data_IF_165440702311
#
_entry.id   IF_165440702311
#
_cell.length_a   1.000
_cell.length_b   1.000
_cell.length_c   1.000
_cell.angle_alpha   90.00
_cell.angle_beta   90.00
_cell.angle_gamma   90.00
#
_symmetry.space_group_name_H-M   'P 1'
#
loop_
_entity.id
_entity.type
_entity.pdbx_description
1 polymer ?
#
# COMPACT_ATOMS: atom_id res chain seq x y z
N UNK A 1 -20.57 -17.11 52.78
CA UNK A 1 -20.02 -18.24 52.79
C UNK A 1 -18.66 -17.59 51.58
N UNK A 2 -17.82 -16.91 52.70
CA UNK A 2 -17.09 -17.01 53.47
C UNK A 2 -15.62 -17.81 53.49
N UNK A 3 -14.73 -17.29 52.83
CA UNK A 3 -13.16 -17.19 53.81
C UNK A 3 -12.41 -18.39 53.84
N UNK A 4 -12.97 -19.56 53.68
CA UNK A 4 -12.49 -21.29 54.14
C UNK A 4 -11.73 -21.61 53.23
N UNK A 5 -10.97 -21.44 52.08
CA UNK A 5 -9.71 -21.60 51.07
C UNK A 5 -8.77 -20.58 50.91
N UNK A 6 -8.33 -20.07 52.15
CA UNK A 6 -6.87 -19.39 52.18
C UNK A 6 -5.78 -19.88 52.86
N UNK A 7 -6.28 -21.17 53.40
CA UNK A 7 -5.39 -21.97 54.54
C UNK A 7 -5.03 -23.36 53.70
N UNK A 8 -4.09 -23.11 52.47
CA UNK A 8 -3.70 -25.02 52.15
C UNK A 8 -2.09 -24.70 51.36
N UNK A 9 -1.40 -25.36 52.06
CA UNK A 9 -0.19 -25.49 51.12
C UNK A 9 1.04 -24.21 51.62
N UNK A 10 0.88 -24.35 52.56
CA UNK A 10 2.81 -23.71 52.93
C UNK A 10 3.38 -24.70 53.75
N UNK A 11 4.68 -25.22 52.78
CA UNK A 11 5.89 -25.79 53.12
C UNK A 11 6.95 -25.36 51.87
N UNK A 12 7.84 -24.89 51.80
CA UNK A 12 9.18 -24.56 52.87
C UNK A 12 9.73 -25.78 52.76
N UNK A 13 11.01 -25.35 51.72
CA UNK A 13 12.19 -25.89 51.75
C UNK A 13 13.59 -25.07 50.86
N UNK A 14 14.34 -24.57 51.74
CA UNK A 14 15.88 -23.84 50.67
C UNK A 14 16.78 -25.23 51.76
N UNK A 15 18.16 -25.03 51.19
CA UNK A 15 19.12 -24.15 50.90
C UNK A 15 19.51 -24.61 49.61
N UNK A 16 20.99 -23.86 49.61
CA UNK A 16 22.01 -23.51 48.25
C UNK A 16 23.11 -24.61 47.65
N UNK A 17 23.45 -23.94 46.56
CA UNK A 17 24.85 -24.24 46.21
C UNK A 17 25.43 -22.89 45.18
N UNK A 18 26.36 -22.30 45.69
CA UNK A 18 27.00 -21.60 44.16
C UNK A 18 28.27 -23.04 44.15
N UNK A 19 29.20 -22.80 42.77
CA UNK A 19 30.27 -22.52 42.98
C UNK A 19 31.02 -21.62 41.72
N UNK A 20 32.03 -20.77 42.59
CA UNK A 20 32.61 -19.65 41.95
C UNK A 20 33.66 -19.86 41.53
N UNK A 21 34.44 -20.37 40.12
CA UNK A 21 35.96 -20.24 39.68
C UNK A 21 35.96 -19.66 38.60
N UNK A 22 37.46 -18.92 38.61
CA UNK A 22 37.50 -17.82 37.31
C UNK A 22 38.24 -18.45 36.42
N UNK A 23 38.45 -17.63 35.07
CA UNK A 23 39.45 -17.64 34.18
C UNK A 23 39.65 -18.88 32.74
N UNK A 24 39.94 -18.69 32.45
CA UNK A 24 41.23 -18.00 30.72
C UNK A 24 41.52 -16.87 29.98
N UNK A 25 42.36 -16.67 29.55
CA UNK A 25 42.94 -15.32 29.01
C UNK A 25 43.38 -15.52 27.92
N UNK A 26 43.29 -14.28 26.98
CA UNK A 26 44.12 -13.84 25.47
C UNK A 26 43.34 -15.00 24.01
N UNK A 27 43.78 -14.27 23.08
CA UNK A 27 44.38 -13.06 22.84
C UNK A 27 44.33 -12.66 21.37
N UNK A 28 44.17 -11.54 21.27
CA UNK A 28 44.82 -11.10 19.84
C UNK A 28 44.40 -10.84 18.61
N UNK A 29 44.39 -9.78 17.69
CA UNK A 29 43.58 -9.03 16.34
C UNK A 29 45.15 -8.27 15.38
N UNK A 30 44.98 -8.18 13.90
CA UNK A 30 43.71 -8.79 13.53
C UNK A 30 44.67 -9.24 12.30
N UNK A 31 44.91 -8.95 11.11
CA UNK A 31 44.92 -8.03 10.22
C UNK A 31 44.16 -7.73 9.38
N UNK A 32 44.28 -6.90 8.36
CA UNK A 32 44.08 -6.57 7.11
C UNK A 32 44.27 -7.21 6.13
N UNK A 33 43.19 -7.31 5.03
CA UNK A 33 44.06 -7.52 3.35
C UNK A 33 42.71 -6.59 2.80
N UNK A 34 43.17 -6.05 1.25
CA UNK A 34 42.35 -4.94 0.21
C UNK A 34 43.05 -5.34 -1.19
N UNK A 35 41.69 -4.95 -1.93
CA UNK A 35 41.56 -4.92 -3.63
C UNK A 35 41.58 -6.21 -3.77
N UNK A 36 40.80 -6.23 -5.18
CA UNK A 36 40.70 -5.47 -6.46
C UNK A 36 39.78 -5.62 -7.22
N UNK A 37 39.36 -5.04 -8.36
CA UNK A 37 38.27 -5.04 -9.16
C UNK A 37 38.39 -6.08 -10.41
N UNK A 38 37.23 -6.26 -11.22
CA UNK A 38 37.24 -6.74 -12.63
C UNK A 38 37.65 -8.47 -12.69
N UNK A 39 36.89 -8.72 -13.31
CA UNK A 39 36.03 -8.65 -14.76
C UNK A 39 35.57 -10.16 -15.25
N UNK A 40 33.98 -9.84 -15.92
CA UNK A 40 33.34 -11.07 -16.82
C UNK A 40 34.00 -12.13 -17.09
N UNK A 41 33.50 -13.08 -17.57
CA UNK A 41 33.28 -14.33 -18.38
C UNK A 41 32.18 -15.47 -18.43
N UNK A 42 31.51 -15.52 -19.35
CA UNK A 42 30.82 -16.69 -19.42
C UNK A 42 30.53 -17.77 -20.03
N UNK A 43 30.93 -18.94 -19.24
CA UNK A 43 30.01 -20.12 -20.44
C UNK A 43 30.15 -21.99 -19.52
N UNK A 44 29.23 -22.31 -19.58
CA UNK A 44 28.45 -23.86 -19.62
C UNK A 44 29.48 -25.08 -19.26
N UNK A 45 28.76 -25.87 -18.32
CA UNK A 45 28.94 -27.53 -18.71
C UNK A 45 27.90 -27.74 -17.28
N UNK A 46 26.53 -27.57 -17.45
CA UNK A 46 25.96 -29.02 -17.61
C UNK A 46 26.17 -30.45 -17.26
N UNK A 47 24.99 -30.99 -16.48
CA UNK A 47 24.50 -32.42 -16.17
C UNK A 47 23.79 -32.61 -16.20
N UNK A 48 22.59 -34.04 -16.14
CA UNK A 48 21.20 -34.70 -16.55
C UNK A 48 20.10 -33.49 -17.16
N UNK A 49 20.38 -34.56 -18.44
CA UNK A 49 19.27 -35.60 -18.62
C UNK A 49 19.33 -36.41 -19.49
N UNK A 50 18.49 -37.90 -19.08
CA UNK A 50 19.10 -39.14 -20.17
C UNK A 50 17.78 -39.97 -20.01
N UNK A 51 17.75 -40.03 -21.48
CA UNK A 51 17.11 -41.70 -22.17
C UNK A 51 16.59 -41.14 -23.51
N UNK A 52 16.79 -42.43 -24.19
CA UNK A 52 16.51 -42.92 -25.63
C UNK A 52 16.87 -42.30 -26.84
N UNK A 53 17.45 -42.26 -27.90
CA UNK A 53 18.05 -43.67 -28.17
C UNK A 53 17.68 -43.90 -29.68
N UNK A 54 19.08 -44.73 -30.13
CA UNK A 54 19.61 -45.59 -31.21
C UNK A 54 18.41 -45.56 -32.84
N UNK A 55 18.56 -45.35 -33.72
CA UNK A 55 19.72 -46.13 -34.74
C UNK A 55 20.25 -45.18 -35.84
N UNK A 56 21.09 -45.66 -36.66
CA UNK A 56 22.13 -44.90 -37.69
C UNK A 56 21.94 -45.33 -39.02
N UNK A 57 22.30 -44.58 -40.05
CA UNK A 57 22.35 -44.53 -41.68
C UNK A 57 22.60 -43.71 -42.79
N UNK A 58 22.93 -43.85 -43.61
CA UNK A 58 24.46 -43.20 -43.75
C UNK A 58 23.88 -42.86 -45.77
N UNK A 59 24.93 -42.29 -46.62
CA UNK A 59 24.09 -40.74 -47.50
C UNK A 59 23.51 -41.44 -49.10
N UNK A 60 22.97 -41.02 -49.87
CA UNK A 60 23.08 -41.48 -51.12
C UNK A 60 22.78 -39.95 -52.20
N UNK A 61 22.74 -39.48 -53.26
CA UNK A 61 22.50 -38.28 -54.00
C UNK A 61 21.88 -38.86 -54.88
N UNK A 62 20.93 -37.53 -55.34
CA UNK A 62 21.59 -36.78 -56.83
C UNK A 62 20.34 -35.75 -57.01
N UNK A 63 20.33 -34.55 -57.31
CA UNK A 63 19.81 -33.17 -58.36
C UNK A 63 18.58 -33.58 -58.70
N UNK A 64 17.70 -32.00 -58.73
CA UNK A 64 17.04 -31.84 -59.21
C UNK A 64 16.96 -30.23 -59.24
N UNK A 65 16.97 -29.37 -60.03
CA UNK A 65 16.96 -27.88 -60.20
C UNK A 65 15.83 -27.13 -60.41
N UNK A 66 15.50 -25.53 -60.56
CA UNK A 66 15.75 -24.93 -59.49
C UNK A 66 14.45 -23.51 -59.08
N UNK A 67 14.71 -22.66 -58.78
CA UNK A 67 14.24 -21.18 -58.99
C UNK A 67 12.70 -20.75 -58.87
N UNK A 68 12.89 -19.99 -57.50
CA UNK A 68 11.58 -18.93 -57.53
C UNK A 68 12.07 -17.55 -57.39
N UNK A 69 12.22 -16.69 -58.19
CA UNK A 69 12.23 -15.25 -58.09
C UNK A 69 11.42 -14.33 -58.67
N UNK A 70 9.85 -14.08 -57.55
CA UNK A 70 8.64 -13.29 -57.91
C UNK A 70 8.22 -11.85 -57.37
N UNK A 71 8.09 -10.74 -58.00
CA UNK A 71 8.38 -9.57 -57.65
C UNK A 71 6.92 -9.28 -57.37
N UNK A 72 6.79 -8.52 -56.28
CA UNK A 72 5.44 -8.17 -55.63
C UNK A 72 5.21 -7.16 -56.76
N UNK A 73 4.01 -7.40 -57.31
CA UNK A 73 3.18 -6.49 -58.47
C UNK A 73 2.56 -5.33 -57.56
N UNK A 74 2.44 -3.86 -57.78
CA UNK A 74 1.15 -3.04 -57.08
C UNK A 74 0.64 -3.16 -57.71
N UNK A 75 -1.31 -3.32 -57.22
CA UNK A 75 -2.35 -3.44 -57.71
C UNK A 75 -2.82 -2.46 -57.78
N UNK A 76 -3.75 -1.63 -59.07
CA UNK A 76 -3.98 -0.35 -58.87
C UNK A 76 -5.53 -0.61 -59.19
N UNK A 77 -6.49 -0.20 -58.48
CA UNK A 77 -7.94 -0.19 -58.72
C UNK A 77 -8.44 0.64 -59.20
N UNK A 78 -8.73 0.90 -60.71
CA UNK A 78 -9.49 1.48 -62.47
C UNK A 78 -10.77 2.15 -61.22
N UNK A 79 -10.42 3.52 -61.52
CA UNK A 79 -11.78 4.34 -61.20
C UNK A 79 -13.02 4.45 -62.33
N UNK A 80 -14.60 4.56 -61.85
CA UNK A 80 -15.60 4.88 -62.21
C UNK A 80 -15.65 6.16 -61.72
N UNK A 81 -16.73 6.56 -63.47
CA UNK A 81 -17.02 7.86 -63.05
C UNK A 81 -18.77 7.40 -63.20
N UNK A 82 -19.26 8.63 -62.76
CA UNK A 82 -20.93 8.67 -62.46
C UNK A 82 -21.60 9.69 -62.88
N UNK A 83 -22.82 9.27 -64.00
CA UNK A 83 -23.53 10.84 -64.59
C UNK A 83 -23.64 11.54 -63.61
N UNK A 84 -24.21 12.97 -63.73
CA UNK A 84 -25.07 13.79 -63.41
C UNK A 84 -26.23 13.84 -63.42
N UNK A 85 -27.09 13.37 -61.83
CA UNK A 85 -28.61 14.08 -61.80
C UNK A 85 -28.62 13.30 -60.39
N UNK A 86 -29.83 14.81 -59.84
CA UNK A 86 -30.28 14.97 -58.68
C UNK A 86 -31.32 13.63 -57.80
N UNK A 87 -31.58 13.35 -56.33
CA UNK A 87 -31.38 14.76 -55.64
C UNK A 87 -30.59 14.60 -54.04
N UNK A 88 -30.47 15.64 -53.47
CA UNK A 88 -29.57 15.63 -52.33
C UNK A 88 -30.67 15.37 -51.53
N UNK A 89 -30.29 14.23 -50.89
CA UNK A 89 -30.99 13.60 -50.01
C UNK A 89 -30.31 14.30 -48.31
N UNK A 90 -31.30 15.78 -48.20
CA UNK A 90 -30.82 16.26 -47.02
C UNK A 90 -31.32 15.88 -45.65
N UNK A 91 -29.82 14.78 -44.94
CA UNK A 91 -30.64 14.17 -44.19
C UNK A 91 -30.48 15.22 -42.98
N UNK A 92 -31.35 15.86 -41.81
CA UNK A 92 -31.25 16.57 -41.09
C UNK A 92 -29.94 16.67 -39.97
N UNK A 93 -29.32 17.32 -40.04
CA UNK A 93 -28.40 17.51 -38.84
C UNK A 93 -29.28 17.25 -37.51
N UNK A 94 -29.29 16.15 -36.70
CA UNK A 94 -29.94 16.46 -35.29
C UNK A 94 -29.80 17.69 -34.36
N UNK A 95 -30.96 18.73 -34.26
CA UNK A 95 -30.89 19.90 -33.45
C UNK A 95 -30.98 19.65 -32.03
N UNK A 96 -29.71 20.43 -31.47
CA UNK A 96 -29.04 19.89 -30.15
C UNK A 96 -30.28 20.13 -29.07
N UNK A 97 -30.86 19.17 -28.78
CA UNK A 97 -31.91 19.26 -27.81
C UNK A 97 -31.81 19.25 -26.39
N UNK A 98 -31.46 20.73 -25.62
CA UNK A 98 -31.24 21.12 -24.56
C UNK A 98 -29.98 20.66 -23.83
N UNK A 99 -28.86 20.52 -23.46
CA UNK A 99 -28.10 20.48 -22.15
C UNK A 99 -28.12 22.37 -22.13
N UNK A 100 -28.05 22.52 -20.38
CA UNK A 100 -27.93 23.15 -19.75
C UNK A 100 -28.10 23.06 -18.65
N UNK A 101 -29.04 21.61 -18.39
CA UNK A 101 -29.60 21.02 -16.83
C UNK A 101 -28.52 20.44 -16.49
N UNK A 102 -27.24 19.36 -16.90
CA UNK A 102 -27.08 17.98 -16.73
C UNK A 102 -25.71 18.45 -15.54
N UNK A 103 -24.80 19.67 -16.41
CA UNK A 103 -23.93 20.35 -15.79
C UNK A 103 -24.35 21.24 -14.48
N UNK A 104 -25.24 21.22 -14.32
CA UNK A 104 -25.77 21.95 -12.52
C UNK A 104 -26.38 20.76 -12.01
N UNK A 105 -26.73 20.10 -12.06
CA UNK A 105 -27.67 18.68 -10.98
C UNK A 105 -25.99 18.10 -10.73
N UNK A 106 -25.09 17.74 -11.46
CA UNK A 106 -23.93 17.24 -11.11
C UNK A 106 -22.99 17.90 -10.24
N UNK A 107 -22.66 19.09 -10.64
CA UNK A 107 -22.08 19.79 -9.52
C UNK A 107 -22.81 20.15 -7.78
N UNK A 108 -24.34 19.77 -8.12
CA UNK A 108 -24.80 19.64 -7.02
C UNK A 108 -24.95 18.54 -6.44
N UNK A 109 -25.11 17.09 -6.88
CA UNK A 109 -25.26 16.10 -6.15
C UNK A 109 -23.78 15.73 -5.97
N UNK A 110 -22.47 16.06 -6.25
CA UNK A 110 -21.19 15.95 -5.33
C UNK A 110 -21.37 16.44 -4.02
N UNK A 111 -21.69 17.88 -3.51
CA UNK A 111 -21.57 17.77 -1.81
C UNK A 111 -22.72 17.03 -1.08
N UNK A 112 -23.72 16.68 -1.82
CA UNK A 112 -24.57 16.08 -0.99
C UNK A 112 -24.20 14.61 -0.51
N UNK A 113 -23.86 13.85 -2.06
CA UNK A 113 -22.89 12.69 -2.39
C UNK A 113 -21.87 12.46 -0.70
N UNK A 114 -21.15 13.47 -0.67
CA UNK A 114 -19.50 13.59 0.33
C UNK A 114 -20.67 13.72 2.00
N UNK A 115 -21.89 14.77 1.89
CA UNK A 115 -22.43 14.91 3.23
C UNK A 115 -22.87 13.15 3.47
N UNK A 116 -23.30 12.41 2.58
CA UNK A 116 -24.10 11.21 2.87
C UNK A 116 -23.70 10.36 2.94
N UNK A 117 -22.28 10.46 2.11
CA UNK A 117 -20.42 9.12 3.10
C UNK A 117 -20.56 9.55 3.89
N UNK A 118 -19.86 10.60 4.95
CA UNK A 118 -20.00 11.19 6.29
C UNK A 118 -20.88 10.63 7.37
N UNK A 119 -22.35 10.82 6.75
CA UNK A 119 -23.83 11.14 7.85
C UNK A 119 -23.80 8.76 7.86
N UNK A 120 -23.05 8.11 6.30
CA UNK A 120 -23.39 6.60 6.46
C UNK A 120 -22.03 6.30 7.54
N UNK A 121 -21.07 7.06 7.56
CA UNK A 121 -20.05 6.41 7.95
C UNK A 121 -20.05 6.62 9.41
N UNK A 122 -20.73 7.54 9.71
CA UNK A 122 -20.87 7.90 11.40
C UNK A 122 -22.14 7.01 11.97
N UNK A 123 -23.22 7.32 11.34
CA UNK A 123 -23.93 5.82 11.55
C UNK A 123 -23.79 4.41 11.53
N UNK A 124 -22.76 4.26 10.48
CA UNK A 124 -22.37 3.13 10.24
C UNK A 124 -21.24 2.06 11.33
N UNK A 125 -20.33 3.20 11.69
CA UNK A 125 -19.47 3.02 12.69
C UNK A 125 -19.87 3.02 13.87
N UNK A 126 -21.00 3.76 14.81
CA UNK A 126 -21.52 3.76 15.93
C UNK A 126 -22.45 2.77 16.05
N UNK A 127 -23.03 1.78 15.12
CA UNK A 127 -23.52 0.74 14.95
C UNK A 127 -23.06 -0.35 15.19
N UNK A 128 -21.63 -0.80 14.50
CA UNK A 128 -20.44 -1.70 14.45
C UNK A 128 -19.43 -1.60 15.64
N UNK A 129 -19.41 -0.53 16.04
CA UNK A 129 -18.03 -0.21 17.21
C UNK A 129 -19.43 -0.73 18.48
N UNK A 130 -20.75 -0.08 18.44
CA UNK A 130 -22.00 -1.21 19.56
C UNK A 130 -21.39 -2.34 19.57
N UNK A 131 -21.71 -2.97 18.50
CA UNK A 131 -21.76 -4.50 18.64
C UNK A 131 -20.30 -5.11 18.82
N UNK A 132 -19.08 -4.83 17.99
CA UNK A 132 -17.51 -4.94 18.50
C UNK A 132 -17.74 -4.69 20.14
N UNK A 133 -18.09 -3.62 20.80
CA UNK A 133 -18.28 -3.69 22.44
C UNK A 133 -18.39 -4.87 22.97
N UNK A 134 -19.33 -5.51 22.68
CA UNK A 134 -19.72 -7.23 23.24
C UNK A 134 -18.52 -8.29 22.59
N UNK A 135 -17.38 -7.97 21.76
CA UNK A 135 -16.42 -8.81 21.79
C UNK A 135 -14.66 -8.55 22.89
N UNK A 136 -14.72 -8.58 23.91
CA UNK A 136 -13.90 -8.17 24.50
C UNK A 136 -14.41 -7.47 25.44
N UNK A 137 -15.75 -7.49 26.35
CA UNK A 137 -15.79 -6.64 27.36
C UNK A 137 -15.19 -6.14 28.70
N UNK A 138 -14.82 -4.75 28.03
CA UNK A 138 -13.24 -4.41 29.55
C UNK A 138 -12.18 -3.73 28.75
N UNK A 139 -11.94 -4.78 27.77
CA UNK A 139 -10.52 -4.37 27.28
C UNK A 139 -9.82 -3.13 26.96
N UNK A 140 -10.64 -2.28 25.91
CA UNK A 140 -10.31 -1.25 25.77
C UNK A 140 -10.84 -0.20 26.68
N UNK A 141 -11.59 -0.36 27.54
CA UNK A 141 -12.26 0.56 28.73
C UNK A 141 -11.51 1.16 29.62
N UNK A 142 -10.50 0.11 29.94
CA UNK A 142 -9.38 0.20 31.08
C UNK A 142 -8.11 0.89 30.83
N UNK A 143 -8.18 1.21 29.42
CA UNK A 143 -7.11 1.85 29.06
C UNK A 143 -7.58 2.77 27.90
N UNK A 144 -8.50 3.48 27.55
CA UNK A 144 -9.15 4.26 26.77
C UNK A 144 -9.10 5.65 27.82
N UNK A 145 -8.94 6.76 27.33
CA UNK A 145 -8.39 8.41 28.15
C UNK A 145 -10.48 8.41 27.84
N UNK A 146 -10.43 9.01 29.00
CA UNK A 146 -11.60 10.07 29.00
C UNK A 146 -11.89 11.32 28.90
N UNK A 147 -12.76 11.91 28.15
CA UNK A 147 -12.57 13.46 27.27
C UNK A 147 -13.51 13.83 28.32
N UNK A 148 -13.05 14.73 29.39
CA UNK A 148 -13.84 15.52 29.65
C UNK A 148 -14.06 16.96 29.31
N UNK A 149 -13.03 17.19 28.06
CA UNK A 149 -13.37 18.12 27.39
C UNK A 149 -14.11 18.29 25.99
N UNK A 150 -15.07 18.89 25.41
CA UNK A 150 -15.71 19.28 24.17
C UNK A 150 -14.63 19.75 23.24
N UNK A 151 -13.86 20.43 23.38
CA UNK A 151 -12.59 20.45 22.48
C UNK A 151 -12.09 19.18 22.49
N UNK A 152 -11.74 17.98 22.98
CA UNK A 152 -11.06 17.34 22.09
C UNK A 152 -11.98 16.15 21.35
N UNK A 153 -13.14 16.14 22.00
CA UNK A 153 -14.39 15.16 21.48
C UNK A 153 -14.46 16.30 19.87
N UNK A 154 -14.37 17.34 19.92
CA UNK A 154 -14.95 17.87 18.20
C UNK A 154 -13.39 17.37 17.80
N UNK A 155 -12.24 17.73 18.53
CA UNK A 155 -10.64 17.62 17.52
C UNK A 155 -11.10 16.11 16.71
N UNK A 156 -11.27 15.34 17.32
CA UNK A 156 -11.72 13.67 17.37
C UNK A 156 -12.48 13.69 15.97
N UNK A 157 -13.67 14.61 16.27
CA UNK A 157 -14.65 14.35 15.47
C UNK A 157 -14.25 15.20 14.33
N UNK A 158 -13.57 16.23 14.04
CA UNK A 158 -13.20 17.12 13.10
C UNK A 158 -12.09 16.52 12.04
N UNK A 159 -11.27 15.47 12.87
CA UNK A 159 -10.30 14.95 12.45
C UNK A 159 -11.25 13.71 11.66
N UNK A 160 -11.99 12.78 12.11
CA UNK A 160 -12.41 11.92 10.96
C UNK A 160 -13.46 12.22 9.92
N UNK A 161 -13.93 13.88 9.95
CA UNK A 161 -14.33 14.15 8.89
C UNK A 161 -13.31 15.09 7.91
N UNK A 162 -12.14 14.96 8.65
CA UNK A 162 -11.16 15.59 8.17
C UNK A 162 -10.52 14.33 6.64
N UNK A 163 -10.10 12.87 7.25
CA UNK A 163 -9.83 11.84 6.66
C UNK A 163 -10.54 11.53 5.79
N UNK A 164 -12.12 11.85 5.82
CA UNK A 164 -12.94 11.46 4.86
C UNK A 164 -13.28 12.96 3.98
N UNK A 165 -12.97 13.77 4.35
CA UNK A 165 -12.66 15.02 3.24
C UNK A 165 -11.58 14.42 2.38
N UNK A 166 -10.27 14.01 2.98
CA UNK A 166 -9.18 13.91 2.04
C UNK A 166 -9.37 12.67 1.22
N UNK A 167 -10.20 11.46 1.47
CA UNK A 167 -10.41 10.48 0.59
C UNK A 167 -11.23 11.06 -0.52
N UNK A 168 -12.23 11.81 -0.14
CA UNK A 168 -13.08 12.29 -0.83
C UNK A 168 -12.26 13.11 -2.39
N UNK A 169 -11.86 14.36 -1.72
CA UNK A 169 -10.85 15.21 -2.52
C UNK A 169 -9.50 14.81 -3.60
N UNK A 170 -9.16 13.41 -2.86
CA UNK A 170 -7.99 12.62 -3.49
C UNK A 170 -8.54 11.72 -4.40
N UNK A 171 -9.88 11.38 -4.92
CA UNK A 171 -11.04 10.39 -5.92
C UNK A 171 -10.53 9.30 -5.49
N UNK A 172 -9.95 8.69 -4.20
CA UNK A 172 -10.26 7.60 -4.18
C UNK A 172 -11.84 6.82 -4.00
N UNK A 173 -11.42 5.38 -4.47
CA UNK A 173 -12.63 4.45 -4.43
C UNK A 173 -12.54 3.80 -3.05
N UNK A 174 -13.43 2.83 -2.72
CA UNK A 174 -13.84 1.86 -1.61
C UNK A 174 -12.56 0.75 -0.75
N UNK A 175 -11.64 0.85 -2.22
CA UNK A 175 -10.58 0.16 -1.63
C UNK A 175 -9.46 0.49 -1.60
N UNK A 176 -8.95 1.94 -2.01
CA UNK A 176 -8.36 2.87 -1.05
C UNK A 176 -8.84 3.60 -0.38
N UNK A 177 -9.56 3.58 0.31
CA UNK A 177 -10.50 3.86 1.42
C UNK A 177 -10.26 2.65 2.45
N UNK A 178 -10.64 1.61 1.99
CA UNK A 178 -10.21 0.24 2.92
C UNK A 178 -9.29 0.19 3.55
N UNK A 179 -8.17 -0.44 2.02
CA UNK A 179 -6.52 -0.45 2.70
C UNK A 179 -6.04 1.24 3.51
N UNK A 180 -6.18 2.15 3.16
CA UNK A 180 -5.93 3.39 4.37
C UNK A 180 -6.57 3.22 6.18
N UNK A 181 -8.05 3.06 5.65
CA UNK A 181 -8.39 2.16 6.93
C UNK A 181 -7.75 1.64 7.97
N UNK A 182 -6.93 -0.27 7.31
CA UNK A 182 -6.47 -0.86 7.75
C UNK A 182 -4.62 0.05 8.33
N UNK A 183 -4.62 0.67 7.19
CA UNK A 183 -3.05 1.05 7.45
C UNK A 183 -3.30 1.91 8.45
N UNK A 184 -3.85 2.69 8.75
CA UNK A 184 -4.11 3.87 9.80
C UNK A 184 -4.47 3.51 11.18
N UNK A 185 -4.86 1.98 11.26
CA UNK A 185 -5.68 1.40 12.34
C UNK A 185 -3.86 0.50 13.04
N UNK A 186 -3.55 -0.21 11.74
CA UNK A 186 -2.51 -1.12 12.35
C UNK A 186 -1.59 -0.35 13.41
N UNK A 187 -0.76 0.71 13.23
CA UNK A 187 -0.65 0.92 14.07
C UNK A 187 -0.98 1.04 15.70
N UNK A 188 -2.07 1.83 15.87
CA UNK A 188 -2.39 1.86 17.17
C UNK A 188 -3.05 -0.01 17.72
N UNK A 189 -3.28 -0.79 16.92
CA UNK A 189 -3.76 -2.24 17.13
C UNK A 189 -2.35 -2.85 17.56
N UNK A 190 -1.41 -2.84 16.27
CA UNK A 190 -0.14 -3.75 16.91
C UNK A 190 0.31 -2.38 18.66
N UNK A 191 0.38 -1.51 18.92
CA UNK A 191 0.68 -1.15 20.25
C UNK A 191 -0.04 -1.83 21.58
N UNK A 192 -1.78 -1.61 21.13
CA UNK A 192 -2.33 -2.13 21.99
C UNK A 192 -2.19 -3.96 22.23
N UNK A 193 -1.68 -4.59 21.43
CA UNK A 193 -1.87 -5.81 21.46
C UNK A 193 -0.48 -6.56 21.98
N UNK A 194 0.66 -5.67 21.58
CA UNK A 194 1.97 -6.19 21.57
C UNK A 194 1.82 -5.75 23.10
N UNK A 195 1.82 -4.51 24.02
CA UNK A 195 2.00 -3.51 24.76
C UNK A 195 0.76 -3.99 26.39
N UNK A 196 0.06 -3.26 25.85
CA UNK A 196 -1.38 -3.62 26.56
C UNK A 196 -1.83 -4.61 26.95
N UNK A 197 -2.02 -6.04 25.66
CA UNK A 197 -2.44 -7.10 25.94
C UNK A 197 -3.81 -7.04 25.62
N UNK A 198 -4.36 -6.11 24.91
CA UNK A 198 -5.73 -6.14 24.35
C UNK A 198 -5.34 -7.20 23.11
N UNK A 199 -7.39 -8.08 24.10
CA UNK A 199 -7.26 -9.22 22.38
C UNK A 199 -7.17 -8.81 21.41
N UNK A 200 -6.57 -9.95 20.71
CA UNK A 200 -6.86 -9.76 19.13
C UNK A 200 -8.19 -10.10 18.55
N UNK A 201 -9.46 -10.59 18.92
CA UNK A 201 -10.50 -10.56 18.97
C UNK A 201 -11.25 -9.05 18.95
N UNK A 202 -11.02 -8.30 19.91
CA UNK A 202 -11.44 -7.08 19.94
C UNK A 202 -10.78 -5.89 19.18
N UNK A 203 -9.64 -6.33 18.83
CA UNK A 203 -8.46 -5.25 17.96
C UNK A 203 -9.17 -5.18 16.59
N UNK A 204 -9.32 -6.66 16.20
CA UNK A 204 -10.00 -7.24 14.87
C UNK A 204 -11.32 -6.65 14.77
N UNK A 205 -12.08 -6.76 15.66
CA UNK A 205 -13.67 -6.10 15.30
C UNK A 205 -13.57 -4.75 15.09
N UNK A 206 -12.96 -4.15 16.10
CA UNK A 206 -12.91 -2.48 16.23
C UNK A 206 -12.13 -1.80 14.67
N UNK A 207 -11.32 -2.80 14.12
CA UNK A 207 -10.22 -2.80 12.97
C UNK A 207 -11.55 -2.88 11.89
N UNK A 208 -11.87 -3.77 11.93
CA UNK A 208 -12.86 -4.35 10.76
C UNK A 208 -14.50 -3.29 10.90
N UNK A 209 -14.66 -2.89 11.82
CA UNK A 209 -16.19 -1.96 12.47
C UNK A 209 -15.74 -0.53 11.56
N UNK A 210 -14.34 -0.26 11.35
CA UNK A 210 -13.82 0.81 10.62
C UNK A 210 -13.88 0.84 9.78
N UNK A 211 -13.37 -0.24 8.99
CA UNK A 211 -12.94 -0.72 7.49
C UNK A 211 -14.34 -0.56 6.81
N UNK A 212 -15.65 -1.52 7.31
CA UNK A 212 -16.79 -1.41 6.72
C UNK A 212 -17.48 -0.49 6.98
N UNK A 213 -17.80 0.79 8.11
CA UNK A 213 -18.01 2.16 7.70
C UNK A 213 -17.46 2.88 7.17
N UNK A 214 -16.19 2.78 6.50
CA UNK A 214 -15.86 3.67 5.80
C UNK A 214 -15.90 3.21 4.39
N UNK A 215 -15.74 1.91 3.89
CA UNK A 215 -15.76 1.25 3.08
C UNK A 215 -17.14 1.11 1.96
N UNK A 216 -18.44 0.96 2.90
CA UNK A 216 -19.20 0.53 2.27
C UNK A 216 -20.36 2.09 1.62
N UNK A 217 -20.14 3.17 2.64
CA UNK A 217 -20.06 4.19 1.99
C UNK A 217 -20.09 4.79 0.57
N UNK A 218 -18.83 4.50 0.40
CA UNK A 218 -17.71 4.92 -0.85
C UNK A 218 -18.23 3.84 -1.87
N UNK A 219 -18.35 2.59 -1.51
CA UNK A 219 -18.82 1.46 -2.60
C UNK A 219 -20.12 1.70 -3.40
N UNK A 220 -21.06 2.90 -2.52
CA UNK A 220 -22.51 2.66 -3.01
C UNK A 220 -22.21 3.89 -3.90
N UNK A 221 -21.47 5.17 -3.02
CA UNK A 221 -21.46 7.00 -3.85
C UNK A 221 -20.26 6.88 -4.46
N UNK A 222 -19.54 6.52 -4.63
CA UNK A 222 -18.46 6.29 -5.87
C UNK A 222 -18.25 5.30 -6.92
N UNK A 223 -17.65 5.71 -8.29
CA UNK A 223 -17.11 4.57 -9.05
C UNK A 223 -16.13 3.85 -8.74
N UNK A 224 -15.83 2.78 -8.71
CA UNK A 224 -14.44 1.82 -8.23
C UNK A 224 -13.81 2.19 -9.43
N UNK A 225 -12.40 2.86 -9.33
CA UNK A 225 -10.83 2.84 -9.79
C UNK A 225 -10.91 1.58 -10.56
N UNK A 226 -10.70 2.24 -12.20
CA UNK A 226 -10.19 0.78 -13.20
C UNK A 226 -8.82 0.02 -12.69
N UNK A 227 -8.08 0.71 -11.50
CA UNK A 227 -6.91 0.19 -10.56
C UNK A 227 -7.00 -1.39 -10.26
N UNK A 228 -8.13 -1.01 -9.33
CA UNK A 228 -8.99 -2.38 -8.94
C UNK A 228 -9.88 -3.06 -9.62
N UNK A 229 -10.41 -2.81 -10.73
CA UNK A 229 -10.93 -3.68 -11.54
C UNK A 229 -10.33 -3.93 -13.14
N UNK A 230 -9.01 -4.40 -12.90
CA UNK A 230 -8.54 -4.47 -14.27
C UNK A 230 -9.17 -5.43 -15.26
N UNK A 231 -9.61 -6.09 -15.24
CA UNK A 231 -9.96 -7.14 -16.28
C UNK A 231 -11.25 -6.41 -16.40
N UNK A 232 -11.99 -5.80 -16.06
CA UNK A 232 -13.29 -4.72 -16.67
C UNK A 232 -12.96 -3.41 -17.35
N UNK A 233 -11.69 -3.10 -17.12
CA UNK A 233 -11.29 -1.48 -17.72
C UNK A 233 -10.91 -1.84 -18.97
N UNK A 234 -10.99 -1.00 -19.87
CA UNK A 234 -10.75 -0.47 -21.08
C UNK A 234 -9.46 -1.21 -22.07
N UNK A 235 -8.85 -2.06 -22.63
CA UNK A 235 -7.74 -2.48 -22.70
C UNK A 235 -6.63 -1.37 -23.35
N UNK A 236 -6.99 -0.02 -23.60
CA UNK A 236 -6.35 1.22 -23.80
C UNK A 236 -6.66 2.45 -22.15
N UNK A 237 -6.97 1.51 -21.60
CA UNK A 237 -6.51 2.66 -20.13
C UNK A 237 -5.17 1.70 -19.14
N UNK A 238 -4.45 0.72 -19.50
CA UNK A 238 -3.51 0.40 -18.94
C UNK A 238 -2.14 -0.59 -20.37
N UNK A 239 -1.08 0.16 -20.16
CA UNK A 239 -0.04 -1.04 -20.85
C UNK A 239 0.15 -1.97 -20.11
N UNK A 240 0.12 -1.66 -18.29
CA UNK A 240 0.24 -2.65 -17.12
C UNK A 240 -0.42 -3.57 -16.77
N UNK A 241 -1.38 -3.47 -17.71
CA UNK A 241 -2.47 -4.62 -16.83
C UNK A 241 -2.01 -6.10 -16.78
N UNK A 242 -1.41 -6.43 -17.16
CA UNK A 242 -0.80 -8.37 -16.67
C UNK A 242 0.28 -8.31 -15.50
N UNK A 243 0.84 -7.07 -14.97
CA UNK A 243 1.41 -6.61 -14.05
C UNK A 243 0.18 -6.72 -12.67
N UNK A 244 -1.01 -6.25 -13.12
CA UNK A 244 -2.14 -5.64 -12.11
C UNK A 244 -3.11 -7.11 -12.00
N UNK A 245 -2.76 -8.07 -13.00
CA UNK A 245 -3.70 -9.35 -12.88
C UNK A 245 -2.82 -10.10 -12.10
N UNK A 246 -1.60 -10.16 -11.89
CA UNK A 246 -0.67 -11.04 -11.86
C UNK A 246 -1.07 -11.40 -10.27
N UNK A 247 -1.13 -12.78 -9.71
CA UNK A 247 -1.58 -13.28 -8.08
C UNK A 247 0.18 -13.33 -7.64
N UNK A 248 0.86 -13.47 -8.31
CA UNK A 248 1.93 -13.56 -8.01
C UNK A 248 2.70 -11.77 -7.80
N UNK A 249 2.99 -11.30 -8.45
CA UNK A 249 3.49 -10.16 -8.62
C UNK A 249 2.81 -9.04 -6.88
N UNK A 250 1.29 -9.67 -6.85
CA UNK A 250 0.07 -9.33 -5.41
C UNK A 250 1.05 -9.86 -4.47
N UNK A 251 1.02 -11.16 -4.49
CA UNK A 251 1.89 -11.89 -3.36
C UNK A 251 3.09 -11.35 -3.02
N UNK A 252 3.88 -11.36 -3.72
CA UNK A 252 5.54 -10.86 -4.00
C UNK A 252 5.75 -9.35 -2.83
N UNK A 253 4.67 -8.55 -3.78
CA UNK A 253 4.46 -7.25 -3.17
C UNK A 253 3.82 -6.87 -1.59
N UNK A 254 2.64 -7.62 -1.25
CA UNK A 254 2.51 -7.70 -0.23
C UNK A 254 3.19 -8.16 0.96
N UNK A 255 3.72 -9.68 0.72
CA UNK A 255 4.86 -9.60 1.69
C UNK A 255 6.07 -9.13 1.71
N UNK A 256 6.85 -8.10 0.66
CA UNK A 256 7.87 -7.38 0.67
C UNK A 256 7.18 -6.03 1.38
N UNK A 257 5.81 -5.33 1.31
CA UNK A 257 5.86 -4.18 2.09
C UNK A 257 5.69 -5.03 3.76
N UNK A 258 5.19 -5.88 3.74
CA UNK A 258 4.94 -6.93 5.56
C UNK A 258 6.07 -7.07 6.02
N UNK A 259 7.69 -7.11 5.52
CA UNK A 259 8.88 -7.62 5.59
C UNK A 259 9.28 -6.05 6.01
N UNK A 260 9.11 -5.21 4.74
CA UNK A 260 9.37 -3.56 5.59
C UNK A 260 9.16 -3.13 6.40
N UNK A 261 7.83 -3.02 6.79
CA UNK A 261 7.24 -2.94 8.47
C UNK A 261 8.12 -3.63 9.35
N UNK A 262 7.57 -5.17 9.26
CA UNK A 262 8.04 -6.08 10.32
C UNK A 262 9.87 -6.11 11.05
N UNK A 263 10.38 -5.66 9.68
CA UNK A 263 12.11 -5.19 10.05
C UNK A 263 12.70 -3.66 10.73
N UNK A 264 11.39 -2.81 10.43
CA UNK A 264 11.52 -1.71 10.78
C UNK A 264 11.26 -1.31 12.04
N UNK A 265 10.43 -2.45 12.24
CA UNK A 265 9.39 -2.03 14.09
C UNK A 265 10.47 -3.36 15.10
N UNK A 266 11.06 -4.29 14.70
CA UNK A 266 12.04 -5.12 14.97
C UNK A 266 13.16 -4.36 15.62
N UNK A 267 13.57 -4.10 14.72
CA UNK A 267 14.47 -2.40 14.24
C UNK A 267 14.52 -1.14 15.24
N UNK A 268 13.41 -1.07 15.51
CA UNK A 268 12.99 0.14 16.67
C UNK A 268 13.11 -0.60 18.05
N UNK A 269 12.16 -1.98 18.25
CA UNK A 269 12.33 -2.75 19.36
C UNK A 269 13.94 -2.80 19.43
N UNK A 270 14.67 -3.67 18.74
CA UNK A 270 15.89 -3.99 19.22
C UNK A 270 17.07 -2.37 19.64
N UNK A 271 16.53 -1.08 19.38
CA UNK A 271 17.36 0.17 19.75
C UNK A 271 17.00 0.69 20.65
N UNK A 272 15.73 1.84 20.10
CA UNK A 272 15.11 2.75 21.38
C UNK A 272 13.62 2.75 21.72
N UNK A 273 12.83 1.92 20.67
CA UNK A 273 11.46 2.01 21.08
C UNK A 273 10.86 1.46 22.48
N UNK A 274 11.56 0.13 23.02
CA UNK A 274 10.98 -0.13 24.64
C UNK A 274 11.17 0.98 25.70
N UNK A 275 12.95 1.73 25.50
CA UNK A 275 12.80 2.89 26.38
C UNK A 275 11.87 3.70 26.28
N UNK A 276 11.83 4.49 24.98
CA UNK A 276 10.81 5.09 24.87
C UNK A 276 9.49 4.89 25.37
N UNK A 277 9.19 4.15 24.95
CA UNK A 277 7.46 3.16 25.51
C UNK A 277 7.92 3.11 27.10
N UNK A 278 8.62 2.92 27.99
CA UNK A 278 8.80 3.19 29.31
C UNK A 278 8.86 4.43 29.95
N UNK A 279 9.35 5.57 29.19
CA UNK A 279 9.42 6.56 29.73
C UNK A 279 7.93 7.52 29.43
N UNK A 280 7.43 7.10 27.95
CA UNK A 280 6.20 8.17 27.71
C UNK A 280 4.83 7.36 27.47
N UNK A 281 4.47 5.99 27.55
CA UNK A 281 3.77 5.52 27.73
C UNK A 281 3.44 5.05 29.21
N UNK A 282 2.38 5.15 29.57
CA UNK A 282 1.69 4.86 31.05
C UNK A 282 0.79 3.49 31.13
N UNK A 283 0.99 2.62 32.01
CA UNK A 283 -0.45 1.81 31.74
C UNK A 283 -0.15 0.12 30.82
N UNK A 284 1.29 0.51 29.96
CA UNK A 284 2.21 -0.88 29.50
C UNK A 284 1.98 -2.16 30.28
N UNK A 285 1.33 -2.98 29.92
CA UNK A 285 1.31 -4.48 30.77
C UNK A 285 2.37 -5.60 29.99
N UNK A 286 2.80 -5.31 29.72
CA UNK A 286 4.41 -5.82 29.44
C UNK A 286 5.74 -5.18 28.47
N UNK A 287 6.61 -5.56 28.38
CA UNK A 287 7.62 -5.32 27.01
C UNK A 287 7.91 -6.82 26.25
N UNK A 288 7.48 -7.79 26.34
CA UNK A 288 8.35 -9.15 26.52
C UNK A 288 8.26 -9.02 25.17
N UNK A 289 7.60 -8.81 23.99
CA UNK A 289 7.74 -8.92 22.65
C UNK A 289 9.08 -8.04 21.73
N UNK A 290 9.26 -6.87 22.58
CA UNK A 290 10.37 -6.34 22.58
C UNK A 290 11.64 -6.86 22.86
N UNK A 291 11.61 -7.76 23.68
CA UNK A 291 12.65 -8.56 24.30
C UNK A 291 12.95 -10.20 23.49
N UNK A 292 11.93 -10.61 22.62
CA UNK A 292 12.13 -11.53 22.00
C UNK A 292 12.98 -11.22 21.07
N UNK A 293 13.49 -10.31 20.38
CA UNK A 293 14.69 -9.82 19.56
C UNK A 293 14.64 -10.37 18.20
N UNK A 294 15.31 -11.63 16.95
CA UNK A 294 14.89 -12.00 16.10
C UNK A 294 13.94 -13.39 16.32
N UNK A 295 13.61 -13.64 17.61
CA UNK A 295 12.32 -14.59 17.66
C UNK A 295 11.43 -13.85 17.48
N UNK A 296 10.75 -12.62 17.62
CA UNK A 296 9.82 -12.25 17.85
C UNK A 296 8.98 -11.72 16.34
N UNK A 297 10.32 -11.78 15.19
CA UNK A 297 10.02 -11.43 13.97
C UNK A 297 8.83 -12.67 13.19
N UNK A 298 9.29 -13.48 12.85
CA UNK A 298 7.71 -14.27 12.90
C UNK A 298 6.68 -13.69 13.03
N UNK A 299 6.45 -13.23 14.43
CA UNK A 299 5.16 -12.82 14.72
C UNK A 299 4.63 -11.51 14.53
N UNK A 300 5.77 -10.72 13.94
CA UNK A 300 5.46 -9.19 13.36
C UNK A 300 4.81 -9.54 11.99
N UNK A 301 5.89 -10.73 11.39
CA UNK A 301 4.93 -10.59 10.06
C UNK A 301 4.10 -11.04 9.58
N UNK A 302 3.13 -12.23 11.30
CA UNK A 302 2.05 -12.55 10.45
C UNK A 302 0.95 -11.57 10.65
N UNK A 303 1.58 -10.67 11.52
CA UNK A 303 0.38 -9.58 12.18
C UNK A 303 0.40 -8.80 11.24
N UNK A 304 1.43 -8.25 10.46
CA UNK A 304 1.66 -7.56 9.27
C UNK A 304 1.22 -7.70 7.63
N UNK A 305 0.59 -8.71 7.67
CA UNK A 305 0.34 -9.42 6.40
C UNK A 305 -0.44 -8.55 6.12
N UNK A 306 -1.75 -8.38 6.72
CA UNK A 306 -2.80 -7.63 6.23
C UNK A 306 -2.58 -5.97 5.98
N UNK A 307 -1.90 -5.20 6.48
CA UNK A 307 -1.07 -4.26 6.78
C UNK A 307 -0.31 -4.45 5.33
N UNK A 308 0.43 -5.11 4.82
CA UNK A 308 1.11 -5.53 3.45
C UNK A 308 0.48 -5.50 2.30
N UNK A 309 -0.53 -6.17 2.54
CA UNK A 309 -1.55 -6.17 1.21
C UNK A 309 -2.29 -4.72 1.38
N UNK A 310 -3.02 -4.16 1.92
CA UNK A 310 -2.81 -2.61 2.06
C UNK A 310 -2.56 -1.95 1.67
N UNK A 311 -1.04 -1.87 1.48
CA UNK A 311 0.07 -1.03 0.93
C UNK A 311 0.29 -1.47 -0.70
N UNK A 312 0.37 -3.02 -0.77
CA UNK A 312 0.20 -3.52 -2.57
C UNK A 312 -1.14 -2.94 -3.07
N UNK A 313 -2.26 -2.61 -2.58
CA UNK A 313 -3.96 -1.95 -3.04
C UNK A 313 -3.30 -0.80 -3.21
N UNK A 314 -2.97 0.23 -1.65
CA UNK A 314 -3.31 1.59 -2.03
C UNK A 314 -1.81 2.22 -2.84
N UNK A 315 -0.37 1.50 -2.59
CA UNK A 315 0.55 2.22 -3.14
C UNK A 315 0.80 1.55 -4.51
N UNK A 316 0.68 0.34 -5.01
CA UNK A 316 1.65 -0.25 -5.83
C UNK A 316 0.57 -0.75 -7.00
N UNK A 317 -0.93 -1.13 -6.91
CA UNK A 317 -1.92 -1.38 -7.51
C UNK A 317 -2.12 0.23 -8.66
N UNK A 318 -2.84 1.33 -7.97
CA UNK A 318 -2.75 2.77 -8.62
C UNK A 318 -1.90 3.55 -9.15
N UNK A 319 -0.08 2.92 -9.00
CA UNK A 319 0.98 3.50 -9.69
C UNK A 319 1.07 2.61 -10.71
N UNK A 320 1.41 1.73 -10.39
CA UNK A 320 1.03 0.76 -12.10
C UNK A 320 0.35 0.91 -12.87
N UNK A 321 -0.96 1.51 -12.39
CA UNK A 321 -2.28 1.46 -12.84
C UNK A 321 -1.99 3.14 -13.81
N UNK A 322 -1.25 4.10 -13.00
CA UNK A 322 -1.05 5.11 -13.57
C UNK A 322 -0.25 5.33 -15.36
N UNK A 323 -1.45 5.21 -16.23
CA UNK A 323 -0.87 5.59 -17.47
C UNK A 323 0.32 6.42 -18.06
N UNK A 324 1.44 6.13 -18.49
CA UNK A 324 2.14 7.20 -18.98
C UNK A 324 1.07 8.28 -20.34
N UNK A 325 0.32 8.43 -19.90
CA UNK A 325 -0.46 9.54 -20.55
C UNK A 325 -1.01 10.70 -19.64
N UNK A 326 -0.70 11.45 -19.77
CA UNK A 326 -1.19 12.71 -19.19
C UNK A 326 -2.81 13.33 -19.48
N UNK A 327 -3.53 12.55 -19.35
CA UNK A 327 -4.88 12.86 -19.47
C UNK A 327 -5.65 14.33 -19.33
N UNK A 328 -5.11 15.13 -19.88
CA UNK A 328 -5.73 15.85 -20.09
C UNK A 328 -6.24 16.29 -20.91
N UNK A 329 -7.70 16.74 -21.32
CA UNK A 329 -8.73 16.44 -22.54
C UNK A 329 -8.50 16.87 -23.69
N UNK A 330 -7.51 15.94 -23.92
CA UNK A 330 -7.20 16.49 -25.77
C UNK A 330 -7.54 15.30 -26.84
N UNK A 331 -8.10 15.47 -28.00
CA UNK A 331 -7.86 14.47 -29.08
C UNK A 331 -6.49 13.60 -29.08
N UNK A 332 -6.95 12.32 -29.35
CA UNK A 332 -5.50 11.07 -29.29
C UNK A 332 -4.36 11.52 -30.10
N UNK A 333 -3.82 12.98 -30.93
CA UNK A 333 -3.23 12.84 -31.96
C UNK A 333 -2.01 14.10 -31.18
N UNK A 334 -1.53 14.25 -29.99
CA UNK A 334 -0.76 15.16 -29.37
C UNK A 334 0.05 14.18 -28.47
N UNK A 335 1.26 14.06 -28.51
CA UNK A 335 1.57 13.03 -27.69
C UNK A 335 2.70 14.45 -26.86
N UNK A 336 3.05 13.80 -25.46
CA UNK A 336 3.20 15.05 -24.57
C UNK A 336 4.23 15.92 -25.29
N UNK A 337 4.27 17.29 -24.81
CA UNK A 337 5.54 18.15 -25.77
C UNK A 337 7.09 17.42 -24.98
N UNK A 338 7.75 16.80 -25.58
CA UNK A 338 9.34 16.18 -25.08
C UNK A 338 9.84 17.91 -24.68
N UNK A 339 10.71 17.51 -23.22
CA UNK A 339 10.87 18.61 -22.71
C UNK A 339 12.34 18.99 -23.74
N UNK A 340 12.76 19.98 -24.73
CA UNK A 340 13.55 20.58 -25.57
C UNK A 340 14.60 21.66 -24.82
N UNK A 341 15.58 21.27 -24.24
CA UNK A 341 16.68 22.12 -23.79
C UNK A 341 17.06 23.35 -24.17
N UNK A 342 17.05 23.15 -25.70
CA UNK A 342 17.46 24.41 -26.32
C UNK A 342 16.56 25.71 -26.45
N UNK A 343 14.92 25.13 -26.51
CA UNK A 343 14.34 26.48 -26.45
C UNK A 343 13.30 26.40 -25.09
N UNK A 344 13.08 25.67 -24.17
CA UNK A 344 12.91 25.73 -22.63
C UNK A 344 13.46 26.89 -22.02
N UNK A 345 12.60 27.44 -21.01
CA UNK A 345 12.86 28.63 -20.21
C UNK A 345 13.87 27.86 -19.14
N UNK A 346 14.23 28.72 -18.14
CA UNK A 346 14.98 28.78 -17.14
C UNK A 346 14.03 27.86 -15.46
N UNK A 347 12.53 28.22 -15.77
CA UNK A 347 11.64 27.96 -14.80
C UNK A 347 11.54 26.21 -15.79
N UNK A 348 10.94 26.53 -17.21
CA UNK A 348 10.94 25.05 -17.00
C UNK A 348 11.89 23.93 -17.13
N UNK A 349 13.40 24.60 -16.98
CA UNK A 349 14.34 23.55 -16.87
C UNK A 349 14.43 23.06 -14.86
N UNK A 350 14.13 24.00 -14.07
CA UNK A 350 13.76 23.85 -13.06
C UNK A 350 12.53 22.72 -12.70
N UNK A 351 11.56 23.42 -13.45
CA UNK A 351 10.24 22.03 -13.11
C UNK A 351 10.77 20.81 -13.60
N UNK A 352 11.60 20.73 -15.25
CA UNK A 352 11.81 19.51 -15.67
C UNK A 352 12.75 18.75 -14.75
N UNK A 353 13.67 19.25 -13.87
CA UNK A 353 15.16 18.47 -13.11
C UNK A 353 14.37 18.35 -11.70
N UNK A 354 13.16 19.34 -11.08
CA UNK A 354 12.26 18.49 -9.92
C UNK A 354 11.19 17.76 -9.84
N UNK A 355 10.46 17.85 -11.01
CA UNK A 355 9.83 17.28 -10.99
C UNK A 355 9.05 16.56 -12.60
N UNK A 356 9.61 17.14 -13.48
CA UNK A 356 9.22 16.94 -14.90
C UNK A 356 9.68 14.90 -15.66
N UNK A 357 10.75 15.33 -15.01
CA UNK A 357 11.24 13.88 -15.34
C UNK A 357 10.99 12.74 -14.65
N UNK A 358 10.04 12.52 -13.85
CA UNK A 358 9.57 11.45 -13.27
C UNK A 358 8.28 10.88 -14.09
N UNK A 359 7.74 9.45 -14.26
CA UNK A 359 7.12 8.92 -14.99
C UNK A 359 5.91 8.98 -13.95
N UNK A 360 4.51 8.94 -14.59
CA UNK A 360 3.18 8.83 -14.20
C UNK A 360 3.35 8.38 -13.51
N UNK A 361 3.62 7.04 -13.15
CA UNK A 361 3.84 6.12 -11.80
C UNK A 361 4.58 6.09 -11.26
N UNK A 362 5.72 6.91 -11.06
CA UNK A 362 6.77 7.55 -10.18
C UNK A 362 5.91 9.28 -9.51
N UNK A 363 5.18 9.28 -10.25
CA UNK A 363 4.45 10.62 -9.73
C UNK A 363 3.01 10.38 -8.88
N UNK A 364 2.60 9.37 -9.22
CA UNK A 364 1.18 8.97 -8.44
C UNK A 364 2.21 8.50 -7.10
N UNK A 365 2.87 7.33 -7.37
CA UNK A 365 3.58 7.02 -6.21
C UNK A 365 4.10 7.88 -5.43
N UNK A 366 4.97 8.56 -5.80
CA UNK A 366 5.09 9.98 -4.64
C UNK A 366 4.00 10.35 -3.84
N UNK A 367 3.44 10.56 -4.80
CA UNK A 367 1.94 11.65 -4.29
C UNK A 367 0.60 10.55 -2.85
N UNK A 368 0.69 9.21 -3.57
CA UNK A 368 -0.25 8.38 -2.63
C UNK A 368 0.78 7.91 -1.27
N UNK A 369 2.36 7.52 -1.41
CA UNK A 369 3.27 7.60 -0.06
C UNK A 369 2.97 8.84 0.34
N UNK A 370 3.23 9.99 0.20
CA UNK A 370 3.48 11.37 0.84
C UNK A 370 1.76 11.35 1.70
N UNK A 371 0.78 11.26 0.77
CA UNK A 371 -0.71 11.25 1.86
C UNK A 371 -0.72 9.79 2.65
N UNK A 372 0.11 9.04 2.68
CA UNK A 372 -0.06 7.86 3.53
C UNK A 372 0.80 8.05 4.27
N UNK A 373 2.19 8.52 4.31
CA UNK A 373 3.14 8.79 5.70
C UNK A 373 2.31 10.05 6.41
N UNK A 374 1.57 10.93 5.75
CA UNK A 374 1.48 12.27 6.26
C UNK A 374 -0.22 11.64 7.09
N UNK A 375 -1.28 10.38 6.50
CA UNK A 375 -2.70 10.19 7.52
C UNK A 375 -1.89 9.36 8.45
N UNK A 376 -0.90 8.33 8.44
CA UNK A 376 -0.41 7.17 8.77
C UNK A 376 0.43 7.81 10.76
N UNK A 377 1.27 8.92 10.05
CA UNK A 377 1.79 9.84 11.42
C UNK A 377 0.80 10.53 12.33
N UNK A 378 -0.50 11.21 11.68
CA UNK A 378 -1.48 12.01 12.24
C UNK A 378 -2.07 10.94 12.93
N UNK A 379 -2.68 10.15 12.34
CA UNK A 379 -3.58 8.77 12.97
C UNK A 379 -2.89 8.28 14.00
N UNK A 380 -1.80 8.09 14.08
CA UNK A 380 -0.29 7.39 14.91
C UNK A 380 -0.80 8.37 16.36
N UNK A 381 -0.58 9.18 16.12
CA UNK A 381 -0.49 10.85 16.87
C UNK A 381 -1.68 10.61 17.81
N UNK A 382 -2.77 10.94 17.20
CA UNK A 382 -4.24 11.06 17.62
C UNK A 382 -5.00 9.93 18.34
N UNK A 383 -4.49 8.58 17.60
CA UNK A 383 -5.06 6.83 18.16
C UNK A 383 -4.48 6.69 19.68
N UNK A 384 -3.28 7.50 19.63
CA UNK A 384 -2.30 6.85 20.99
C UNK A 384 -2.58 8.37 21.89
N UNK A 385 -1.96 9.65 21.43
CA UNK A 385 -1.97 10.42 22.36
C UNK A 385 -3.27 10.82 23.15
N UNK A 386 -4.25 10.68 22.05
CA UNK A 386 -6.19 11.10 22.09
C UNK A 386 -6.90 9.91 22.80
N UNK A 387 -6.69 8.44 22.42
CA UNK A 387 -7.71 7.37 22.48
C UNK A 387 -6.53 6.64 24.22
N UNK A 388 -5.26 6.75 24.01
CA UNK A 388 -5.01 6.13 25.21
C UNK A 388 -4.71 7.00 26.29
N UNK A 389 -5.12 6.27 27.52
CA UNK A 389 -4.76 7.29 28.50
C UNK A 389 -3.04 7.09 29.25
N UNK A 390 -2.62 8.18 29.43
CA UNK A 390 -1.29 7.80 30.14
C UNK A 390 -0.16 7.96 29.21
N UNK A 391 -0.40 8.42 27.43
CA UNK A 391 0.58 8.50 26.49
C UNK A 391 0.74 9.58 26.54
N UNK A 392 2.23 10.58 26.69
CA UNK A 392 2.70 11.45 25.98
C UNK A 392 3.01 11.75 24.71
N UNK A 393 2.97 13.16 24.39
CA UNK A 393 2.89 13.51 22.80
C UNK A 393 3.82 13.21 22.17
N UNK A 394 5.18 13.46 23.17
CA UNK A 394 6.20 13.01 22.54
C UNK A 394 6.40 11.60 22.25
N UNK A 395 5.93 10.46 23.29
CA UNK A 395 5.72 9.31 22.83
C UNK A 395 4.74 9.00 21.74
N UNK A 396 3.87 9.73 21.45
CA UNK A 396 2.89 9.71 19.92
C UNK A 396 3.55 9.53 19.16
N UNK A 397 4.34 10.83 19.26
CA UNK A 397 4.96 11.37 17.91
C UNK A 397 6.25 10.11 17.23
N UNK A 398 7.33 10.01 18.57
CA UNK A 398 8.51 9.27 17.98
C UNK A 398 8.06 7.66 17.67
N UNK A 399 6.95 7.42 17.94
CA UNK A 399 6.11 6.01 17.52
C UNK A 399 5.38 6.25 16.27
N UNK A 400 4.76 7.68 15.65
CA UNK A 400 4.46 7.50 15.11
C UNK A 400 5.93 7.72 13.62
N UNK A 401 6.77 7.84 13.92
CA UNK A 401 7.85 8.16 13.21
C UNK A 401 8.51 6.67 12.83
N UNK A 402 8.39 5.55 13.38
CA UNK A 402 8.41 4.34 12.89
C UNK A 402 7.49 4.11 11.52
N UNK A 403 6.28 4.38 11.46
CA UNK A 403 5.24 4.19 10.86
C UNK A 403 5.06 5.12 9.30
N UNK A 404 5.77 6.04 9.93
CA UNK A 404 6.20 7.28 8.49
C UNK A 404 7.57 6.90 7.90
N UNK A 405 8.52 6.18 8.41
CA UNK A 405 9.83 5.53 7.98
C UNK A 405 9.16 4.42 7.27
N UNK A 406 8.35 3.74 7.39
CA UNK A 406 8.02 2.14 7.11
C UNK A 406 7.38 2.66 5.88
N UNK A 407 6.28 3.41 5.62
CA UNK A 407 5.72 4.23 4.50
C UNK A 407 6.49 5.04 3.25
N UNK A 408 7.37 5.52 3.98
CA UNK A 408 8.48 6.18 2.87
C UNK A 408 9.26 5.26 2.70
N UNK A 409 9.87 4.13 3.50
CA UNK A 409 10.81 3.38 2.88
C UNK A 409 9.91 2.31 1.17
N UNK A 410 8.64 1.47 2.01
CA UNK A 410 8.17 1.42 1.17
C UNK A 410 7.99 1.54 0.02
N UNK A 411 7.48 2.74 -0.14
CA UNK A 411 7.42 3.79 -0.80
C UNK A 411 8.47 3.79 -1.76
N UNK A 412 9.81 4.04 -1.54
CA UNK A 412 11.14 3.89 -2.31
C UNK A 412 11.46 2.29 -2.92
N UNK A 413 10.88 1.20 -1.86
CA UNK A 413 11.20 -0.25 -2.82
C UNK A 413 10.50 -0.67 -3.60
N UNK A 414 9.26 -0.16 -3.45
CA UNK A 414 8.24 -0.40 -4.55
C UNK A 414 8.56 1.03 -5.97
N UNK A 415 8.65 1.79 -5.85
CA UNK A 415 9.44 2.43 -6.68
C UNK A 415 10.76 1.64 -7.75
N UNK A 416 11.86 0.79 -6.89
CA UNK A 416 12.78 0.56 -7.55
C UNK A 416 11.76 -0.42 -8.29
N UNK A 417 11.46 -1.82 -7.13
CA UNK A 417 10.78 -3.05 -7.65
C UNK A 417 9.89 -3.27 -9.02
N UNK A 418 8.90 -1.88 -9.30
CA UNK A 418 8.30 -1.44 -10.59
C UNK A 418 8.93 -0.94 -11.67
N UNK A 419 10.15 -0.53 -11.01
CA UNK A 419 10.78 -0.21 -12.02
C UNK A 419 10.77 -0.36 -13.73
N UNK A 420 10.66 -1.61 -13.87
CA UNK A 420 10.39 -2.66 -15.14
C UNK A 420 8.88 -2.25 -15.66
N UNK A 421 8.40 -1.79 -15.43
CA UNK A 421 7.24 -0.91 -15.68
C UNK A 421 6.61 0.67 -15.85
N UNK A 422 7.43 1.34 -16.10
CA UNK A 422 7.52 2.63 -16.48
C UNK A 422 8.31 2.58 -18.17
#
# INVERSE_FOLDING_TARGET
MLDDLLELTTTLVHPPHEPNISSITGAAMPPRSRHTKASSIASNSSAADVLNGIVAGSPGSKASSPAATATRRRRQSRGAASPPGSPVVLVPKPVARNEPLAIVEEKVAEPLKFATTVVLSFVLEAGLQTLASTVGVGDLAAISRRHDTWNEILGLLGWKIAKLGIYWVSDFDAYDVAALTLLLSTPSALLLGLFYKISPATLTSVTLSSIVANFVPNYFLRPISPSHTPNSAPKSAFRNRPILTDPYTTIATSLLATAIFAVLLEGAFATYLPTWLILHFVGLRTLEPAHLGPAGLPTLLLALIPAGYAVQEYLFAPSTAAASSTITVAPETTPAPAFDPATATFLDHIHFNAWGWYSSRQKELIRRTALLTTLISSETVLSTWGSVHGVEIEGAVLYAGVWATGALVTGGVLNWVGGPSD
#
